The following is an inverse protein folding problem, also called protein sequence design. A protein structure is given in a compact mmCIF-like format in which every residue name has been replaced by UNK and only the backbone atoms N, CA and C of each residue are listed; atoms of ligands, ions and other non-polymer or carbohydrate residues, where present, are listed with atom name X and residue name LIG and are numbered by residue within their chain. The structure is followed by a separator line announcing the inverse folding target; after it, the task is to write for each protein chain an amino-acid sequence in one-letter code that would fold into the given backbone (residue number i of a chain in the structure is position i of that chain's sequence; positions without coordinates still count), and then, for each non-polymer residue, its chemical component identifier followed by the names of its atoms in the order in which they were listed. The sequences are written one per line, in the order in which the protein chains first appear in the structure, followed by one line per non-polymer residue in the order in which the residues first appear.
data_IF_376633702717
#
_entry.id   IF_376633702717
#
_cell.length_a   1.000
_cell.length_b   1.000
_cell.length_c   1.000
_cell.angle_alpha   90.00
_cell.angle_beta   90.00
_cell.angle_gamma   90.00
#
_symmetry.space_group_name_H-M   'P 1'
#
loop_
_entity.id
_entity.type
_entity.pdbx_description
1 polymer ?
#
# COMPACT_ATOMS: atom_id res chain seq x y z
N UNK A 1 -11.20 -4.22 -6.19
CA UNK A 1 -10.15 -4.01 -5.84
C UNK A 1 -9.69 -3.15 -7.05
N UNK A 2 -9.30 -1.88 -6.45
CA UNK A 2 -8.75 -0.81 -7.77
C UNK A 2 -7.61 -1.09 -8.59
N UNK A 3 -7.88 -0.25 -9.83
CA UNK A 3 -6.90 -0.46 -10.80
C UNK A 3 -5.37 0.31 -10.18
N UNK A 4 -5.09 -0.41 -10.40
CA UNK A 4 -3.33 0.58 -10.52
C UNK A 4 -2.92 1.84 -11.79
N UNK A 5 -2.38 2.40 -11.37
CA UNK A 5 -1.74 3.12 -12.31
C UNK A 5 -0.51 4.16 -11.54
N UNK A 6 0.79 3.29 -12.20
CA UNK A 6 1.82 4.24 -11.76
C UNK A 6 2.45 4.60 -13.09
N UNK A 7 3.64 5.30 -12.66
CA UNK A 7 4.55 5.99 -13.81
C UNK A 7 5.29 4.76 -13.95
N UNK A 8 6.22 5.03 -15.19
CA UNK A 8 7.23 3.81 -15.72
C UNK A 8 8.54 4.30 -15.31
N UNK A 9 8.53 3.69 -14.50
CA UNK A 9 10.11 4.03 -13.77
C UNK A 9 11.02 3.21 -14.80
N UNK A 10 12.18 3.63 -14.89
CA UNK A 10 13.35 3.19 -15.71
C UNK A 10 14.35 2.51 -14.44
N UNK A 11 13.38 1.87 -13.91
CA UNK A 11 14.46 0.57 -12.79
C UNK A 11 14.75 -0.51 -13.39
N UNK A 12 16.26 -0.94 -13.52
CA UNK A 12 16.93 -1.74 -14.10
C UNK A 12 16.68 -3.07 -13.28
N UNK A 13 16.56 -4.19 -13.77
CA UNK A 13 16.45 -5.94 -13.75
C UNK A 13 17.91 -6.11 -12.87
N UNK A 14 17.92 -6.55 -11.81
CA UNK A 14 19.29 -6.72 -11.23
C UNK A 14 19.09 -8.21 -10.41
N UNK A 15 19.91 -9.29 -10.88
CA UNK A 15 20.35 -10.53 -10.11
C UNK A 15 20.83 -10.16 -9.10
N UNK A 16 20.01 -10.25 -7.82
CA UNK A 16 20.36 -10.67 -6.09
C UNK A 16 20.71 -11.56 -5.86
N UNK A 17 21.20 -12.12 -5.43
CA UNK A 17 21.26 -13.07 -4.16
C UNK A 17 19.95 -12.81 -3.32
N UNK A 18 18.87 -14.31 -3.22
CA UNK A 18 18.05 -14.52 -2.08
C UNK A 18 18.64 -15.21 -0.90
N UNK A 19 18.15 -15.11 0.16
CA UNK A 19 18.51 -15.86 1.30
C UNK A 19 17.05 -16.52 1.47
N UNK A 20 17.24 -17.12 2.67
CA UNK A 20 15.54 -17.89 3.42
C UNK A 20 15.30 -17.16 4.88
N UNK A 21 14.80 -16.38 4.78
CA UNK A 21 14.40 -16.15 6.04
C UNK A 21 12.97 -16.40 6.77
N UNK A 22 12.80 -16.70 8.10
CA UNK A 22 11.69 -17.58 8.50
C UNK A 22 10.57 -16.67 8.79
N UNK A 23 9.26 -16.98 8.34
CA UNK A 23 8.17 -16.25 7.84
C UNK A 23 7.81 -15.22 9.48
N UNK A 24 7.98 -16.60 10.57
CA UNK A 24 7.80 -15.56 12.00
C UNK A 24 8.71 -14.38 12.42
N UNK A 25 9.65 -13.89 12.13
CA UNK A 25 10.54 -13.33 11.58
C UNK A 25 10.28 -11.95 10.91
N UNK A 26 9.27 -11.77 10.07
CA UNK A 26 8.82 -11.01 9.07
C UNK A 26 7.79 -10.06 9.76
N UNK A 27 7.58 -8.65 10.32
CA UNK A 27 6.19 -8.34 10.70
C UNK A 27 6.02 -7.22 9.15
N UNK A 28 4.54 -7.18 9.13
CA UNK A 28 3.86 -6.19 8.28
C UNK A 28 3.73 -4.78 9.12
N UNK A 29 3.96 -3.97 7.87
CA UNK A 29 3.81 -2.93 8.27
C UNK A 29 2.00 -2.19 7.59
N UNK A 30 1.36 -3.36 6.56
CA UNK A 30 0.44 -2.83 6.06
C UNK A 30 -0.58 -3.84 6.31
N UNK A 31 -1.93 -3.55 6.44
CA UNK A 31 -3.17 -4.59 6.07
C UNK A 31 -2.88 -5.22 4.67
N UNK A 32 -3.49 -6.60 5.08
CA UNK A 32 -3.68 -7.52 3.64
C UNK A 32 -5.04 -6.95 3.29
N UNK A 33 -4.98 -7.55 1.70
CA UNK A 33 -6.09 -6.94 1.21
C UNK A 33 -6.39 -8.64 0.62
N UNK A 34 -7.87 -9.36 1.02
CA UNK A 34 -7.88 -10.76 0.79
C UNK A 34 -8.27 -11.10 -0.10
N UNK A 35 -8.61 -10.18 -1.48
CA UNK A 35 -8.45 -11.12 -2.62
C UNK A 35 -6.92 -11.04 -3.46
N UNK A 36 -6.20 -10.37 -3.07
CA UNK A 36 -4.49 -10.07 -3.21
C UNK A 36 -4.03 -11.35 -2.78
N UNK A 37 -4.45 -11.99 -1.21
CA UNK A 37 -3.67 -13.07 -0.71
C UNK A 37 -4.74 -14.45 -1.57
N UNK A 38 -5.98 -13.75 -2.06
CA UNK A 38 -6.27 -14.99 -2.26
C UNK A 38 -5.88 -15.91 -3.80
N UNK A 39 -5.66 -14.40 -3.95
CA UNK A 39 -4.82 -14.99 -5.89
C UNK A 39 -3.45 -15.21 -5.49
N UNK A 40 -3.02 -14.93 -4.94
CA UNK A 40 -1.44 -15.28 -4.38
C UNK A 40 -1.25 -16.83 -4.37
N UNK A 41 -2.47 -17.89 -3.61
CA UNK A 41 -2.50 -18.60 -3.05
C UNK A 41 -2.52 -19.90 -3.94
N UNK A 42 -3.76 -18.90 -5.09
CA UNK A 42 -4.26 -19.88 -6.22
C UNK A 42 -3.38 -20.48 -6.87
N UNK A 43 -1.88 -18.54 -7.19
CA UNK A 43 -1.34 -18.91 -8.42
C UNK A 43 0.05 -19.79 -7.74
N UNK A 44 0.59 -19.57 -7.24
CA UNK A 44 1.80 -20.21 -6.04
C UNK A 44 1.18 -21.72 -6.05
N UNK A 45 0.13 -22.42 -5.02
CA UNK A 45 -0.46 -23.98 -5.51
C UNK A 45 -0.42 -24.59 -6.69
N UNK A 46 -1.06 -23.44 -7.39
CA UNK A 46 -1.39 -24.15 -8.98
C UNK A 46 0.03 -24.55 -9.95
N UNK A 47 0.89 -23.12 -9.62
CA UNK A 47 2.30 -23.56 -10.13
C UNK A 47 3.67 -23.83 -9.29
N UNK A 48 3.19 -24.29 -8.11
CA UNK A 48 4.15 -24.81 -7.17
C UNK A 48 5.78 -24.35 -7.33
N UNK A 49 5.51 -22.90 -7.91
CA UNK A 49 6.80 -22.66 -7.87
C UNK A 49 6.66 -20.93 -7.24
N UNK A 50 7.45 -20.47 -6.06
CA UNK A 50 7.60 -19.07 -5.88
C UNK A 50 8.61 -18.27 -6.53
N UNK A 51 8.34 -17.66 -7.35
CA UNK A 51 9.31 -16.62 -8.39
C UNK A 51 9.43 -15.15 -7.88
N UNK A 52 8.86 -14.39 -6.87
CA UNK A 52 9.19 -13.24 -6.68
C UNK A 52 9.49 -13.26 -4.83
N UNK A 53 11.00 -12.84 -5.19
CA UNK A 53 11.31 -12.86 -3.66
C UNK A 53 10.97 -11.96 -2.72
N UNK A 54 10.41 -11.70 -1.81
CA UNK A 54 10.45 -11.00 -0.19
C UNK A 54 11.09 -10.07 -0.55
N UNK A 55 10.73 -8.84 -0.28
CA UNK A 55 12.05 -7.65 0.29
C UNK A 55 11.67 -6.78 1.39
N UNK A 56 12.81 -7.26 2.09
CA UNK A 56 12.77 -7.37 3.63
C UNK A 56 13.81 -6.28 4.15
N UNK A 57 13.87 -5.35 5.51
CA UNK A 57 14.62 -4.57 5.97
C UNK A 57 14.90 -5.13 7.61
N UNK A 58 16.04 -4.91 7.79
CA UNK A 58 16.27 -5.14 8.97
C UNK A 58 15.75 -4.35 10.49
N UNK A 59 15.09 -5.00 11.44
CA UNK A 59 14.77 -3.78 12.21
C UNK A 59 15.59 -3.45 13.34
N UNK A 60 15.97 -2.37 13.59
CA UNK A 60 17.32 -2.00 14.45
C UNK A 60 16.40 -2.73 16.20
N UNK A 61 17.68 -3.06 16.39
CA UNK A 61 17.62 -3.21 17.87
C UNK A 61 16.59 -4.91 17.92
N UNK A 62 15.92 -5.65 16.93
CA UNK A 62 15.26 -6.80 17.22
C UNK A 62 16.24 -7.73 16.27
N UNK A 63 15.81 -9.18 16.27
CA UNK A 63 15.87 -10.09 15.23
C UNK A 63 14.68 -10.38 14.48
N UNK A 64 14.51 -9.13 13.96
CA UNK A 64 13.35 -9.15 13.10
C UNK A 64 13.28 -8.55 11.92
N UNK A 65 12.48 -8.52 11.35
CA UNK A 65 12.47 -7.97 9.42
C UNK A 65 11.34 -7.71 9.22
N UNK A 66 11.61 -5.97 9.01
CA UNK A 66 9.99 -5.16 8.03
C UNK A 66 9.81 -5.67 6.77
N UNK A 67 8.48 -6.13 6.42
CA UNK A 67 8.39 -6.76 5.18
C UNK A 67 8.32 -5.14 4.61
N UNK A 68 9.23 -5.04 3.61
CA UNK A 68 9.30 -3.62 2.63
C UNK A 68 7.82 -3.94 1.41
N UNK A 69 8.67 -5.13 1.19
CA UNK A 69 7.30 -5.60 -0.31
C UNK A 69 7.55 -7.13 -0.03
N UNK A 70 6.15 -7.91 0.05
CA UNK A 70 5.31 -8.88 0.13
C UNK A 70 4.15 -9.48 1.32
N UNK A 71 3.55 -8.30 1.47
CA UNK A 71 2.51 -9.01 2.78
C UNK A 71 1.19 -10.22 2.69
N UNK A 72 1.10 -9.80 1.17
CA UNK A 72 0.68 -10.95 0.83
C UNK A 72 1.07 -12.78 0.82
N UNK A 73 1.98 -12.06 0.15
CA UNK A 73 3.05 -13.51 -0.38
C UNK A 73 3.38 -14.12 1.08
N UNK A 74 3.68 -13.23 2.19
CA UNK A 74 4.30 -13.83 3.44
C UNK A 74 2.98 -14.38 4.16
N UNK A 75 1.50 -13.71 4.42
CA UNK A 75 0.35 -13.98 4.78
C UNK A 75 0.11 -15.22 4.21
N UNK A 76 0.15 -15.46 2.59
CA UNK A 76 -0.44 -16.36 2.31
C UNK A 76 0.68 -17.81 2.24
N UNK A 77 1.96 -17.58 2.30
CA UNK A 77 2.78 -19.19 2.87
C UNK A 77 2.05 -19.21 3.91
N UNK A 78 2.42 -18.25 5.31
CA UNK A 78 2.01 -18.18 6.52
C UNK A 78 0.86 -19.30 6.57
N UNK A 79 -0.23 -18.92 5.67
CA UNK A 79 -1.93 -19.63 5.75
C UNK A 79 -1.73 -21.07 4.97
N UNK A 80 -0.66 -21.63 4.18
CA UNK A 80 -0.38 -22.75 3.55
C UNK A 80 0.34 -23.78 4.95
N UNK A 81 0.78 -23.00 5.79
CA UNK A 81 1.76 -23.96 6.69
C UNK A 81 3.29 -23.55 6.23
N UNK A 82 3.70 -23.03 5.65
CA UNK A 82 5.46 -22.73 5.39
C UNK A 82 5.86 -21.88 6.54
N UNK A 83 7.47 -21.79 6.41
CA UNK A 83 7.95 -21.78 7.14
C UNK A 83 9.14 -20.21 7.28
N UNK A 84 9.12 -20.31 6.03
CA UNK A 84 10.27 -19.80 4.95
C UNK A 84 10.06 -19.07 3.97
N UNK A 85 10.83 -17.90 3.63
CA UNK A 85 10.85 -17.58 2.39
C UNK A 85 11.74 -16.83 1.65
N UNK A 86 12.17 -17.26 0.26
CA UNK A 86 13.31 -16.26 0.04
C UNK A 86 13.06 -15.06 -0.13
N UNK A 87 14.09 -14.49 0.54
CA UNK A 87 14.00 -12.71 0.84
C UNK A 87 15.56 -11.93 0.02
N UNK A 88 15.38 -11.14 -0.44
CA UNK A 88 16.66 -10.44 -0.50
C UNK A 88 16.37 -8.61 0.56
N UNK A 89 17.35 -8.93 1.97
CA UNK A 89 17.92 -8.16 2.23
C UNK A 89 18.31 -6.26 2.39
N UNK A 90 17.15 -5.84 2.15
CA UNK A 90 17.61 -3.98 1.46
C UNK A 90 18.58 -3.59 2.52
N UNK A 91 19.32 -2.48 2.49
CA UNK A 91 19.92 -1.20 3.13
C UNK A 91 18.50 -0.26 3.13
N UNK A 92 17.51 -0.57 3.97
CA UNK A 92 16.48 0.43 4.01
C UNK A 92 16.80 2.14 3.97
N UNK A 93 17.37 2.31 5.02
CA UNK A 93 18.02 3.40 5.07
C UNK A 93 18.96 4.07 3.85
N UNK A 94 19.43 3.37 3.13
CA UNK A 94 19.98 4.09 1.86
C UNK A 94 19.14 5.18 0.99
N UNK A 95 19.38 6.06 0.47
CA UNK A 95 18.93 7.68 0.13
C UNK A 95 19.03 6.65 -0.86
N UNK A 96 18.85 5.64 -2.17
CA UNK A 96 18.17 4.83 -3.27
C UNK A 96 17.03 3.92 -2.59
N UNK A 97 16.36 4.15 -1.40
CA UNK A 97 15.33 3.51 -1.30
C UNK A 97 14.33 4.73 -0.40
N UNK A 98 13.31 4.80 -1.81
CA UNK A 98 12.25 5.99 -1.76
C UNK A 98 11.11 5.41 -1.51
N UNK A 99 10.38 6.13 -0.56
CA UNK A 99 9.06 5.76 0.02
C UNK A 99 7.97 6.80 -0.05
N UNK A 100 7.15 6.52 -1.05
CA UNK A 100 6.09 7.19 -1.13
C UNK A 100 4.42 7.04 -0.57
N UNK A 101 3.57 7.06 -1.22
CA UNK A 101 2.57 6.36 -1.51
C UNK A 101 1.46 6.45 -2.17
N UNK A 102 0.45 6.14 -2.28
CA UNK A 102 -1.02 5.75 -3.04
C UNK A 102 -1.96 6.96 -2.85
N UNK A 103 -2.60 7.10 -4.06
CA UNK A 103 -3.77 8.87 -4.21
C UNK A 103 -4.89 7.37 -4.56
N UNK A 104 -5.44 7.07 -3.36
CA UNK A 104 -6.68 6.61 -3.88
C UNK A 104 -7.66 7.68 -4.81
N UNK A 105 -7.78 7.19 -6.11
CA UNK A 105 -9.07 8.15 -6.56
C UNK A 105 -10.61 7.53 -6.88
N UNK A 106 -11.72 8.13 -7.45
CA UNK A 106 -12.90 7.57 -7.92
C UNK A 106 -13.50 8.11 -8.78
N UNK A 107 -14.34 7.36 -9.38
CA UNK A 107 -15.05 7.90 -9.99
C UNK A 107 -16.80 7.01 -9.27
N UNK A 108 -17.94 8.19 -9.52
CA UNK A 108 -18.86 8.06 -8.36
C UNK A 108 -19.40 9.14 -7.97
N UNK A 109 -20.54 8.22 -6.70
CA UNK A 109 -21.13 9.69 -6.67
C UNK A 109 -21.16 10.14 -5.64
N UNK A 110 -19.98 11.42 -5.47
CA UNK A 110 -19.42 12.44 -4.28
C UNK A 110 -20.70 12.04 -2.94
N UNK A 111 -21.98 12.66 -3.08
CA UNK A 111 -22.79 12.20 -1.78
C UNK A 111 -22.94 11.49 -1.06
N UNK A 112 -22.91 9.95 -1.73
CA UNK A 112 -22.72 8.68 -0.98
C UNK A 112 -21.73 8.09 -0.44
N UNK A 113 -20.11 8.65 -1.03
CA UNK A 113 -19.10 8.74 -0.18
C UNK A 113 -19.17 9.52 0.77
N UNK A 114 -19.35 10.90 0.73
CA UNK A 114 -19.59 11.67 1.80
C UNK A 114 -20.55 11.41 2.86
N UNK A 115 -21.35 10.90 2.92
CA UNK A 115 -22.60 9.59 3.75
C UNK A 115 -21.98 9.14 4.68
N UNK A 116 -21.62 7.95 3.82
CA UNK A 116 -20.64 6.29 4.17
C UNK A 116 -19.52 6.94 5.25
N UNK A 117 -18.92 7.78 4.64
CA UNK A 117 -17.84 8.20 5.91
C UNK A 117 -18.35 9.00 6.97
N UNK A 118 -19.32 9.64 7.22
CA UNK A 118 -20.06 10.53 8.03
C UNK A 118 -20.35 9.88 8.87
N UNK A 119 -20.97 8.31 8.44
CA UNK A 119 -21.33 7.19 8.96
C UNK A 119 -20.98 6.72 9.42
N UNK A 120 -19.37 6.70 9.39
CA UNK A 120 -18.34 5.80 10.37
C UNK A 120 -17.77 7.33 11.50
N UNK A 121 -18.28 8.13 11.31
CA UNK A 121 -18.31 9.04 12.64
C UNK A 121 -16.90 10.09 12.04
N UNK A 122 -16.74 10.25 10.74
CA UNK A 122 -15.90 10.80 9.96
C UNK A 122 -16.72 12.31 9.78
N UNK A 123 -15.16 13.24 10.48
CA UNK A 123 -16.04 14.75 9.88
C UNK A 123 -15.44 15.41 8.61
N UNK A 124 -16.20 15.61 7.69
CA UNK A 124 -15.33 16.27 6.60
C UNK A 124 -16.33 17.37 6.46
N UNK A 125 -15.10 18.34 5.88
CA UNK A 125 -15.44 20.07 5.46
C UNK A 125 -14.99 20.15 4.73
N UNK A 126 -15.24 21.53 3.69
CA UNK A 126 -15.13 22.10 2.72
C UNK A 126 -14.06 22.82 2.97
N UNK A 127 -12.98 22.90 2.64
CA UNK A 127 -11.45 23.21 2.33
C UNK A 127 -10.25 23.65 0.99
N UNK A 128 -10.76 24.41 0.40
CA UNK A 128 -9.74 24.97 -0.13
C UNK A 128 -8.44 24.75 -0.21
N UNK A 129 -7.71 24.79 0.66
CA UNK A 129 -6.40 24.24 1.23
C UNK A 129 -6.35 23.11 1.54
N UNK A 130 -7.19 22.53 1.56
CA UNK A 130 -6.92 21.12 2.26
C UNK A 130 -5.76 19.98 1.49
N UNK A 131 -5.91 19.95 0.75
CA UNK A 131 -4.31 19.19 -0.10
C UNK A 131 -3.23 19.67 0.45
N UNK A 132 -2.50 21.16 0.68
CA UNK A 132 -1.63 21.48 1.20
C UNK A 132 -1.40 21.01 3.27
N UNK A 133 -2.85 21.10 3.91
CA UNK A 133 -3.11 20.66 4.96
C UNK A 133 -2.56 19.04 4.94
N UNK A 134 -3.03 18.25 4.08
CA UNK A 134 -2.26 17.01 3.91
C UNK A 134 -1.53 17.00 3.80
N UNK A 135 -0.30 17.50 3.03
CA UNK A 135 0.67 17.13 2.18
C UNK A 135 1.66 17.76 3.38
N UNK A 136 1.53 18.30 4.56
CA UNK A 136 2.07 18.85 5.75
C UNK A 136 1.49 17.57 6.83
N UNK A 137 0.70 17.23 6.36
CA UNK A 137 0.22 15.92 7.42
C UNK A 137 -0.11 16.38 8.92
N UNK A 138 -1.11 17.34 8.45
CA UNK A 138 -2.01 17.58 9.47
C UNK A 138 -3.27 17.33 9.81
N UNK A 139 -4.29 16.74 8.76
CA UNK A 139 -4.88 16.13 8.66
C UNK A 139 -4.75 14.60 7.95
N UNK A 140 -6.39 13.31 8.20
CA UNK A 140 -6.11 12.69 7.91
C UNK A 140 -5.80 12.04 6.19
N UNK A 141 -6.61 12.94 5.29
CA UNK A 141 -6.77 13.33 4.20
C UNK A 141 -7.42 14.34 3.03
N UNK A 142 -6.81 15.01 2.80
CA UNK A 142 -7.61 16.00 1.44
C UNK A 142 -8.67 14.81 0.33
N UNK A 143 -9.89 15.43 0.38
CA UNK A 143 -10.61 14.72 -0.96
C UNK A 143 -10.64 15.86 -1.69
N UNK A 144 -9.98 15.71 -2.91
CA UNK A 144 -9.89 17.18 -4.06
C UNK A 144 -10.49 16.06 -5.19
N UNK A 145 -11.67 17.43 -5.61
CA UNK A 145 -12.07 17.29 -7.16
C UNK A 145 -12.02 18.21 -7.84
N UNK A 146 -12.39 18.46 -9.28
CA UNK A 146 -12.25 19.95 -10.22
C UNK A 146 -12.48 21.19 -9.58
N UNK A 147 -13.58 21.40 -8.71
CA UNK A 147 -14.35 22.66 -8.05
C UNK A 147 -14.18 22.44 -6.87
N UNK A 148 -14.20 21.60 -6.00
CA UNK A 148 -14.56 21.74 -4.64
C UNK A 148 -13.38 20.59 -4.16
N UNK A 149 -12.82 21.11 -2.86
CA UNK A 149 -12.18 20.90 -1.50
C UNK A 149 -12.28 20.65 -0.87
N UNK A 150 -12.37 19.22 0.01
CA UNK A 150 -12.65 18.88 1.81
C UNK A 150 -11.51 18.10 2.53
N UNK A 151 -11.33 18.85 3.24
CA UNK A 151 -10.62 18.32 4.54
C UNK A 151 -11.28 16.95 5.27
N UNK A 152 -10.34 15.99 5.67
CA UNK A 152 -10.76 14.92 6.39
C UNK A 152 -9.89 15.07 7.94
N UNK A 153 -10.39 15.86 9.01
CA UNK A 153 -9.41 15.75 10.45
C UNK A 153 -8.92 14.47 11.04
N UNK A 154 -7.91 13.92 11.17
CA UNK A 154 -7.92 13.32 11.63
C UNK A 154 -6.27 12.55 11.30
N UNK A 155 -5.62 10.84 11.89
CA UNK A 155 -4.52 10.83 11.52
C UNK A 155 -4.67 9.38 10.65
N UNK A 156 -3.65 8.27 11.58
CA UNK A 156 -3.75 6.74 10.93
C UNK A 156 -5.53 6.25 11.62
N UNK A 157 -5.61 6.91 12.20
CA UNK A 157 -7.13 5.90 12.60
C UNK A 157 -7.99 6.26 11.68
N UNK A 158 -8.54 7.77 10.95
CA UNK A 158 -9.15 8.09 10.19
C UNK A 158 -8.92 7.72 8.92
N UNK A 159 -7.90 7.42 8.82
CA UNK A 159 -7.38 7.05 7.55
C UNK A 159 -7.34 5.65 6.94
N UNK A 160 -7.51 4.69 8.14
CA UNK A 160 -7.93 3.34 7.92
C UNK A 160 -9.68 3.29 7.90
N UNK A 161 -10.15 4.01 8.13
CA UNK A 161 -11.85 3.98 8.09
C UNK A 161 -12.06 4.37 6.86
N UNK A 162 -11.39 5.72 6.09
CA UNK A 162 -11.49 5.83 4.76
C UNK A 162 -11.06 5.18 4.10
N UNK A 163 -9.74 4.59 3.80
CA UNK A 163 -9.72 2.99 3.09
C UNK A 163 -10.63 1.91 3.29
N UNK A 164 -11.27 1.75 4.65
CA UNK A 164 -12.36 0.46 4.52
C UNK A 164 -13.26 0.72 3.84
N UNK A 165 -13.77 2.21 3.53
CA UNK A 165 -14.99 2.48 2.90
C UNK A 165 -15.05 2.21 1.85
N UNK A 166 -13.59 2.96 1.57
CA UNK A 166 -13.35 2.87 -0.16
C UNK A 166 -13.85 1.21 -0.49
N UNK A 167 -13.17 0.61 -0.11
CA UNK A 167 -12.89 -1.33 -0.22
C UNK A 167 -14.33 -1.36 -0.37
N UNK A 168 -15.02 -0.99 0.59
CA UNK A 168 -16.82 -1.39 0.88
C UNK A 168 -16.92 -0.93 -0.62
N UNK A 169 -17.21 -0.10 -0.98
CA UNK A 169 -18.00 0.73 -1.85
C UNK A 169 -17.53 0.51 -2.80
N UNK A 170 -16.27 -0.20 -3.20
CA UNK A 170 -15.76 -0.55 -4.42
C UNK A 170 -15.95 -1.95 -4.75
N UNK A 171 -16.88 -2.69 -3.59
CA UNK A 171 -16.68 -4.41 -3.96
C UNK A 171 -18.22 -4.13 -3.72
N UNK A 172 -19.00 -3.02 -3.64
CA UNK A 172 -20.47 -3.00 -3.86
C UNK A 172 -20.74 -2.59 -5.00
N UNK A 173 -19.74 -2.21 -5.77
CA UNK A 173 -19.98 -1.79 -6.94
C UNK A 173 -20.50 -0.17 -7.06
N UNK A 174 -20.47 0.69 -5.95
CA UNK A 174 -21.04 1.97 -5.82
C UNK A 174 -19.92 2.71 -6.56
N UNK A 175 -18.37 2.41 -6.51
CA UNK A 175 -17.50 3.77 -6.68
C UNK A 175 -16.67 2.62 -7.55
N UNK A 176 -16.26 3.63 -8.75
CA UNK A 176 -14.84 2.80 -9.27
C UNK A 176 -13.84 3.41 -8.83
N UNK A 177 -13.13 2.62 -8.05
CA UNK A 177 -11.57 2.91 -7.44
C UNK A 177 -10.90 2.73 -8.06
N UNK A 178 -9.48 3.60 -7.93
CA UNK A 178 -8.59 3.55 -8.85
C UNK A 178 -7.06 3.99 -7.67
N UNK A 179 -5.70 3.12 -7.69
CA UNK A 179 -5.38 3.48 -7.17
C UNK A 179 -4.05 4.70 -7.79
N UNK A 180 -3.57 5.73 -7.80
CA UNK A 180 -2.82 6.19 -8.42
C UNK A 180 -1.06 6.23 -7.65
N UNK A 181 -0.09 6.19 -8.86
CA UNK A 181 1.46 6.07 -7.82
C UNK A 181 2.11 7.62 -7.88
N UNK A 182 1.15 8.58 -8.37
CA UNK A 182 0.87 9.77 -8.55
C UNK A 182 0.24 10.76 -8.39
N UNK A 183 0.41 11.63 -7.96
CA UNK A 183 -1.25 12.82 -7.63
C UNK A 183 -1.28 13.37 -8.83
N UNK A 184 -0.50 14.07 -9.75
CA UNK A 184 -0.74 14.73 -10.79
C UNK A 184 -1.24 13.77 -12.05
N UNK A 185 -0.87 12.47 -12.31
CA UNK A 185 -1.42 11.46 -12.86
C UNK A 185 -2.88 11.46 -12.45
N UNK A 186 -3.52 11.14 -11.41
CA UNK A 186 -4.77 11.87 -10.87
C UNK A 186 -5.69 12.72 -11.74
N UNK A 187 -4.67 14.01 -11.41
CA UNK A 187 -4.90 15.35 -11.52
C UNK A 187 -5.20 15.04 -13.14
N UNK A 188 -4.49 14.37 -14.25
CA UNK A 188 -4.23 14.51 -15.52
C UNK A 188 -6.16 14.24 -16.00
N UNK A 189 -6.25 12.73 -15.20
CA UNK A 189 -7.23 11.81 -15.54
C UNK A 189 -8.76 12.75 -15.14
N UNK A 190 -8.62 13.31 -13.75
CA UNK A 190 -9.51 14.28 -13.74
C UNK A 190 -10.05 15.13 -14.31
N UNK A 191 -9.14 16.01 -14.74
CA UNK A 191 -9.28 16.91 -16.34
C UNK A 191 -9.70 16.27 -17.22
N UNK A 192 -9.67 14.93 -17.79
CA UNK A 192 -10.11 14.46 -18.58
C UNK A 192 -11.17 13.62 -18.61
N UNK A 193 -12.19 13.38 -17.07
CA UNK A 193 -13.06 13.23 -16.88
C UNK A 193 -13.43 11.83 -16.61
N UNK A 194 -12.13 10.94 -16.28
CA UNK A 194 -12.20 9.63 -16.27
C UNK A 194 -11.98 9.31 -14.71
N UNK A 195 -11.94 10.34 -14.10
CA UNK A 195 -12.04 10.25 -12.23
C UNK A 195 -12.92 11.60 -11.85
N UNK A 196 -13.68 11.58 -10.74
CA UNK A 196 -14.41 12.39 -9.82
C UNK A 196 -13.34 13.19 -9.07
N UNK A 197 -12.43 11.94 -8.08
CA UNK A 197 -11.84 12.62 -7.07
C UNK A 197 -11.15 11.60 -6.58
N UNK A 198 -9.81 12.63 -5.52
CA UNK A 198 -8.67 12.06 -5.42
C UNK A 198 -8.68 12.33 -4.05
N UNK A 199 -8.24 11.06 -3.39
CA UNK A 199 -7.80 11.12 -1.90
C UNK A 199 -6.37 11.65 -1.65
N UNK A 200 -5.45 12.60 -1.05
CA UNK A 200 -3.85 12.97 -0.80
C UNK A 200 -4.24 12.94 0.52
N UNK A 201 -3.09 12.04 1.07
CA UNK A 201 -2.04 12.24 2.00
C UNK A 201 -0.81 12.66 2.04
N UNK A 202 -0.15 12.97 3.29
CA UNK A 202 1.40 12.93 3.34
C UNK A 202 2.05 11.29 3.39
N UNK A 203 2.98 10.93 2.46
CA UNK A 203 3.47 9.87 2.61
C UNK A 203 4.17 9.78 3.69
N UNK A 204 4.30 8.33 4.18
CA UNK A 204 5.26 7.82 5.47
C UNK A 204 6.41 8.09 4.86
N UNK A 205 7.64 8.40 6.31
CA UNK A 205 8.93 8.55 5.91
C UNK A 205 9.34 7.04 6.57
N UNK A 206 10.58 7.03 6.12
CA UNK A 206 11.21 5.35 6.90
C UNK A 206 11.27 4.67 7.84
N UNK A 207 11.61 6.37 8.96
CA UNK A 207 11.06 6.14 10.17
C UNK A 207 9.68 5.90 10.88
N UNK A 208 8.53 6.70 10.13
CA UNK A 208 7.45 6.63 10.55
C UNK A 208 7.06 4.75 10.49
N UNK A 209 7.73 4.24 8.99
CA UNK A 209 7.39 3.65 8.83
C UNK A 209 7.96 2.22 9.85
N UNK A 210 9.13 2.47 10.08
CA UNK A 210 10.01 1.47 11.14
C UNK A 210 9.07 1.61 12.58
N UNK A 211 9.03 2.68 13.22
CA UNK A 211 8.49 3.01 14.35
C UNK A 211 7.05 2.33 14.85
N UNK A 212 6.28 1.91 13.40
CA UNK A 212 5.14 1.58 13.59
C UNK A 212 5.25 0.62 13.85
N UNK A 213 6.40 -0.32 12.96
CA UNK A 213 6.50 -2.03 12.60
C UNK A 213 6.99 -1.96 14.34
N UNK A 214 7.86 -1.29 15.01
CA UNK A 214 8.15 -1.35 16.37
C UNK A 214 7.22 -1.65 17.70
N UNK A 215 6.16 -0.86 17.28
CA UNK A 215 5.27 -1.00 17.82
C UNK A 215 3.59 -1.74 17.61
N UNK A 216 4.19 -2.80 16.72
CA UNK A 216 3.19 -3.62 16.45
C UNK A 216 2.21 -3.22 15.70
N UNK A 217 1.73 -2.05 14.77
CA UNK A 217 0.90 -1.83 14.20
C UNK A 217 0.99 -1.82 12.74
N UNK A 218 -0.02 -1.67 12.58
CA UNK A 218 -0.05 -1.40 10.82
C UNK A 218 -0.85 -0.52 10.03
N UNK A 219 -0.19 0.07 8.77
CA UNK A 219 -1.12 0.95 8.15
C UNK A 219 -2.52 0.56 7.12
N UNK A 220 -3.21 0.98 6.92
CA UNK A 220 -4.14 0.49 5.91
C UNK A 220 -3.34 0.19 4.14
N UNK A 221 -4.17 -0.66 3.60
CA UNK A 221 -4.04 -1.10 2.30
C UNK A 221 -2.91 0.18 1.66
N UNK A 222 -2.02 0.09 0.66
CA UNK A 222 -1.84 0.56 -0.19
C UNK A 222 -1.65 1.93 0.65
N UNK A 223 -0.55 1.86 1.53
CA UNK A 223 -0.14 3.34 2.37
C UNK A 223 1.38 3.81 1.93
N UNK A 224 2.03 2.71 1.87
CA UNK A 224 3.50 2.89 1.33
C UNK A 224 3.41 2.50 -0.41
N UNK A 225 4.80 3.11 -1.39
CA UNK A 225 4.87 2.70 -2.50
C UNK A 225 6.49 3.13 -2.27
N UNK A 226 7.07 1.96 -2.16
CA UNK A 226 8.44 1.55 -2.25
C UNK A 226 9.51 1.60 -3.51
N UNK A 227 9.85 2.67 -3.69
CA UNK A 227 10.84 2.66 -5.31
C UNK A 227 12.25 2.26 -4.91
N UNK A 228 12.68 1.23 -5.50
CA UNK A 228 13.68 0.92 -4.87
C UNK A 228 15.00 1.24 -6.57
N UNK A 229 16.46 1.22 -6.10
CA UNK A 229 17.42 1.12 -7.38
C UNK A 229 17.02 0.01 -8.13
N UNK A 230 16.46 -1.14 -7.73
CA UNK A 230 16.51 -2.17 -8.58
C UNK A 230 15.09 -3.10 -8.57
N UNK A 231 14.70 -3.42 -9.15
CA UNK A 231 13.87 -4.90 -9.31
C UNK A 231 14.79 -6.12 -9.28
N UNK A 232 14.60 -6.79 -8.02
CA UNK A 232 14.99 -8.44 -8.28
C UNK A 232 14.47 -8.96 -9.39
N UNK A 233 15.29 -9.71 -10.17
CA UNK A 233 15.46 -10.57 -11.17
C UNK A 233 14.31 -12.15 -10.74
N UNK A 234 13.57 -12.51 -11.14
CA UNK A 234 12.90 -13.24 -11.11
C UNK A 234 13.98 -14.76 -10.22
N UNK A 235 13.64 -15.62 -9.64
CA UNK A 235 14.03 -16.85 -8.81
C UNK A 235 13.07 -17.83 -9.08
N UNK A 236 13.78 -18.98 -9.48
CA UNK A 236 12.76 -20.59 -9.10
C UNK A 236 13.20 -21.51 -8.11
N UNK A 237 12.42 -21.25 -6.95
CA UNK A 237 12.20 -21.73 -5.78
C UNK A 237 10.75 -22.84 -6.15
N UNK A 238 11.08 -23.69 -5.72
CA UNK A 238 9.80 -24.28 -5.44
C UNK A 238 9.07 -24.35 -4.19
N UNK A 239 7.93 -24.71 -4.32
CA UNK A 239 7.04 -24.16 -2.99
C UNK A 239 7.34 -25.04 -2.18
N UNK A 240 7.53 -26.58 -2.18
CA UNK A 240 8.14 -27.56 -1.62
C UNK A 240 9.03 -27.49 -0.37
N UNK A 241 10.39 -26.87 -1.29
CA UNK A 241 11.46 -26.10 -0.02
C UNK A 241 11.39 -25.17 0.77
N UNK A 242 9.56 -24.67 1.28
CA UNK A 242 9.54 -23.92 1.95
C UNK A 242 8.82 -23.62 2.92
N UNK A 243 8.40 -25.03 2.91
CA UNK A 243 8.13 -26.13 4.28
C UNK A 243 9.03 -26.56 5.38
#
# INVERSE_FOLDING_TARGET
MGVEKVPKYDIPVKKVEYVFIDLEKMKPHEQLVQKELEAFIESVTGSGVFWKPMLLAKVPGEDMYLIVDGHHRWAGLMKLGAKRAPSVILDYFSDDVKVYTWYPAFKGDLEKVLERLKKEGLTIEECENAEELAEKGEIAFALVGKDKAFKIPGGLREQKIVSKVLDEMSVEGEIELIYYGLKEDAKEDMDKGEIDYVFIRKAPSKEEVMELVKRGEVFSPKTTRHVLPFIPDKIDVKLEDLF
#
